data_IF_898260898182
#
_entry.id   IF_898260898182
#
_cell.length_a   1.000
_cell.length_b   1.000
_cell.length_c   1.000
_cell.angle_alpha   90.00
_cell.angle_beta   90.00
_cell.angle_gamma   90.00
#
_symmetry.space_group_name_H-M   'P 1'
#
loop_
_entity.id
_entity.type
_entity.pdbx_description
1 polymer ?
#
# COMPACT_ATOMS: atom_id res chain seq x y z
N UNK A 1 19.32 45.14 18.84
CA UNK A 1 20.33 43.74 18.89
C UNK A 1 19.44 43.45 19.44
N UNK A 2 18.31 42.76 18.19
CA UNK A 2 18.41 41.02 17.64
C UNK A 2 18.19 39.75 18.54
N UNK A 3 17.12 39.28 18.37
CA UNK A 3 17.08 38.27 18.35
C UNK A 3 17.68 36.78 18.93
N UNK A 4 16.59 35.49 19.24
CA UNK A 4 15.78 34.95 18.68
C UNK A 4 14.70 34.24 19.70
N UNK A 5 13.40 34.12 19.38
CA UNK A 5 12.65 33.17 19.84
C UNK A 5 12.78 31.97 18.88
N UNK A 6 13.70 30.59 19.53
CA UNK A 6 13.34 29.68 18.76
C UNK A 6 12.21 28.72 19.64
N UNK A 7 10.89 29.01 18.94
CA UNK A 7 9.98 27.68 19.12
C UNK A 7 10.17 26.30 18.87
N UNK A 8 10.23 25.44 19.47
CA UNK A 8 10.66 23.71 20.02
C UNK A 8 9.40 23.88 18.77
N UNK A 9 8.94 23.56 17.40
CA UNK A 9 8.41 22.72 17.20
C UNK A 9 8.68 21.30 17.07
N UNK A 10 7.68 21.01 17.76
CA UNK A 10 7.34 19.36 17.79
C UNK A 10 8.01 18.65 16.29
N UNK A 11 9.07 18.22 16.42
CA UNK A 11 9.95 17.21 15.78
C UNK A 11 8.55 15.68 15.81
N UNK A 12 7.46 15.83 14.80
CA UNK A 12 7.05 14.61 14.81
C UNK A 12 7.67 13.16 14.23
N UNK A 13 7.45 12.60 15.53
CA UNK A 13 8.01 11.23 15.74
C UNK A 13 7.70 10.38 14.51
N UNK A 14 9.28 10.24 13.92
CA UNK A 14 9.59 9.22 13.10
C UNK A 14 9.67 8.39 13.34
N UNK A 15 9.77 7.37 14.71
CA UNK A 15 9.71 6.33 14.82
C UNK A 15 8.46 5.26 14.22
N UNK A 16 9.19 4.88 13.28
CA UNK A 16 8.19 3.57 12.42
C UNK A 16 9.01 2.55 13.06
N UNK A 17 8.13 1.94 14.29
CA UNK A 17 8.44 0.85 14.66
C UNK A 17 9.62 -0.02 13.73
N UNK A 18 10.71 -0.32 14.12
CA UNK A 18 11.31 -2.00 13.27
C UNK A 18 10.35 -3.42 13.84
N UNK A 19 9.50 -3.24 14.68
CA UNK A 19 8.32 -4.46 14.74
C UNK A 19 7.63 -5.10 13.70
N UNK A 20 7.17 -4.08 13.27
CA UNK A 20 6.41 -4.56 11.91
C UNK A 20 7.29 -5.38 10.54
N UNK A 21 8.06 -5.13 11.22
CA UNK A 21 9.20 -5.77 9.95
C UNK A 21 9.47 -6.80 10.11
N UNK A 22 9.65 -7.91 11.32
CA UNK A 22 10.37 -9.09 11.97
C UNK A 22 9.53 -10.28 11.41
N UNK A 23 7.98 -9.92 10.83
CA UNK A 23 7.25 -11.13 10.50
C UNK A 23 7.13 -11.25 8.67
N UNK A 24 7.60 -10.49 8.24
CA UNK A 24 8.15 -10.34 6.79
C UNK A 24 9.18 -11.31 6.25
N UNK A 25 8.36 -12.19 5.56
CA UNK A 25 9.76 -13.44 5.03
C UNK A 25 10.85 -12.59 4.28
N UNK A 26 11.90 -13.15 4.51
CA UNK A 26 13.37 -12.65 3.61
C UNK A 26 12.87 -12.17 2.30
N UNK A 27 12.72 -12.99 1.95
CA UNK A 27 12.23 -13.13 0.07
C UNK A 27 11.56 -12.04 -0.36
N UNK A 28 10.62 -11.75 0.63
CA UNK A 28 9.77 -10.41 0.09
C UNK A 28 10.23 -8.71 0.90
N UNK A 29 10.65 -8.81 1.46
CA UNK A 29 11.75 -7.35 2.36
C UNK A 29 12.11 -6.47 1.12
N UNK A 30 12.97 -6.82 0.41
CA UNK A 30 13.58 -5.98 -0.53
C UNK A 30 12.59 -5.36 -1.31
N UNK A 31 11.82 -6.25 -1.72
CA UNK A 31 10.57 -5.98 -3.03
C UNK A 31 10.13 -5.32 -2.30
N UNK A 32 9.07 -5.58 -1.46
CA UNK A 32 8.08 -4.81 -0.74
C UNK A 32 8.49 -3.35 -0.09
N UNK A 33 9.74 -3.75 0.07
CA UNK A 33 10.38 -2.00 0.45
C UNK A 33 10.44 -1.18 -0.70
N UNK A 34 11.02 -1.83 -1.53
CA UNK A 34 11.11 -1.02 -3.04
C UNK A 34 9.65 -0.28 -3.59
N UNK A 35 8.91 -1.24 -3.34
CA UNK A 35 7.43 -1.09 -4.31
C UNK A 35 6.84 0.23 -3.27
N UNK A 36 6.97 0.20 -1.93
CA UNK A 36 6.37 0.80 -0.57
C UNK A 36 7.49 2.27 -1.17
N UNK A 37 8.62 2.50 -1.48
CA UNK A 37 9.30 3.49 -1.53
C UNK A 37 8.95 4.31 -2.81
N UNK A 38 8.58 3.10 -3.88
CA UNK A 38 8.61 4.07 -5.47
C UNK A 38 7.03 4.75 -5.23
N UNK A 39 5.64 4.28 -4.18
CA UNK A 39 4.90 5.06 -4.21
C UNK A 39 4.61 5.75 -2.95
N UNK A 40 5.99 6.18 -1.78
CA UNK A 40 5.72 7.06 -1.14
C UNK A 40 4.77 6.80 0.07
N UNK A 41 4.48 5.30 -0.05
CA UNK A 41 4.26 4.26 1.33
C UNK A 41 4.83 3.55 2.77
N UNK A 42 4.27 3.70 3.57
CA UNK A 42 5.65 3.10 4.16
C UNK A 42 5.37 1.84 4.61
N UNK A 43 6.61 0.73 4.25
CA UNK A 43 6.53 -0.54 4.21
C UNK A 43 5.64 -1.15 5.18
N UNK A 44 5.19 -1.07 5.98
CA UNK A 44 4.63 -1.47 7.20
C UNK A 44 3.16 -1.36 6.89
N UNK A 45 2.63 -0.51 6.43
CA UNK A 45 0.73 -0.33 5.64
C UNK A 45 1.28 -1.60 3.78
N UNK A 46 2.06 -1.60 3.50
CA UNK A 46 1.93 -2.84 2.56
C UNK A 46 2.36 -4.15 3.55
N UNK A 47 3.01 -4.17 3.86
CA UNK A 47 2.98 -5.41 4.74
C UNK A 47 1.49 -5.95 5.44
N UNK A 48 1.42 -4.95 6.08
CA UNK A 48 -0.27 -5.36 6.92
C UNK A 48 -1.28 -5.63 5.92
N UNK A 49 -1.06 -4.38 4.41
CA UNK A 49 -1.90 -5.49 3.96
C UNK A 49 -1.77 -6.60 3.02
N UNK A 50 -0.61 -7.16 2.82
CA UNK A 50 -0.47 -8.34 2.57
C UNK A 50 -0.50 -9.50 3.63
N UNK A 51 -0.41 -9.27 4.68
CA UNK A 51 -0.45 -10.28 5.70
C UNK A 51 -2.34 -10.14 5.60
N UNK A 52 -3.21 -9.49 5.93
CA UNK A 52 -4.60 -9.64 5.76
C UNK A 52 -5.29 -10.58 4.54
N UNK A 53 -4.66 -10.00 3.57
CA UNK A 53 -4.85 -10.94 1.91
C UNK A 53 -4.58 -12.15 1.78
N UNK A 54 -3.09 -12.34 1.87
CA UNK A 54 -2.72 -13.62 1.53
C UNK A 54 -1.60 -14.25 2.04
N UNK A 55 -1.28 -13.53 3.76
CA UNK A 55 -0.19 -13.82 3.97
C UNK A 55 1.01 -14.64 3.07
N UNK A 56 1.47 -13.91 2.67
CA UNK A 56 1.97 -13.82 1.68
C UNK A 56 2.36 -14.64 0.66
N UNK A 57 1.49 -15.37 0.01
CA UNK A 57 0.82 -16.20 -0.97
C UNK A 57 0.71 -15.61 -2.39
N UNK A 58 1.72 -15.71 -3.23
CA UNK A 58 1.31 -14.97 -4.56
C UNK A 58 0.87 -15.78 -5.69
N UNK A 59 0.54 -16.67 -4.80
CA UNK A 59 -0.62 -17.83 -5.78
C UNK A 59 -2.19 -17.59 -5.50
N UNK A 60 -2.36 -17.20 -4.10
CA UNK A 60 -3.74 -16.73 -3.80
C UNK A 60 -4.81 -16.25 -4.72
N UNK A 61 -6.10 -16.75 -5.18
CA UNK A 61 -7.17 -16.30 -5.96
C UNK A 61 -8.52 -16.68 -4.91
N UNK A 62 -9.46 -15.70 -4.61
CA UNK A 62 -10.35 -15.82 -4.16
C UNK A 62 -11.63 -14.55 -4.66
N UNK A 63 -12.65 -15.31 -5.14
CA UNK A 63 -14.31 -14.11 -5.75
C UNK A 63 -13.96 -13.25 -6.58
N UNK A 64 -12.53 -13.72 -7.98
CA UNK A 64 -11.96 -12.65 -8.59
C UNK A 64 -11.09 -11.62 -8.28
N UNK A 65 -10.53 -12.15 -7.11
CA UNK A 65 -9.21 -11.54 -6.75
C UNK A 65 -8.23 -12.17 -6.87
N UNK A 66 -6.59 -11.67 -6.60
CA UNK A 66 -5.78 -12.75 -7.32
C UNK A 66 -4.37 -11.89 -6.90
N UNK A 67 -3.81 -13.04 -6.53
CA UNK A 67 -2.25 -12.91 -6.05
C UNK A 67 -1.87 -12.32 -4.28
N UNK A 68 -0.80 -11.94 -3.95
CA UNK A 68 0.06 -11.22 -3.06
C UNK A 68 -1.41 -10.28 -2.20
N UNK A 69 -1.49 -9.28 -2.83
CA UNK A 69 -2.54 -8.11 -2.70
C UNK A 69 -3.95 -7.88 -2.75
N UNK A 70 -4.43 -9.80 -2.76
CA UNK A 70 -6.03 -9.86 -3.73
C UNK A 70 -6.69 -8.73 -4.27
N UNK A 71 -5.49 -8.17 -5.67
CA UNK A 71 -6.09 -6.72 -6.52
C UNK A 71 -7.10 -7.90 -7.17
N UNK A 72 -7.84 -7.17 -7.70
CA UNK A 72 -9.07 -7.50 -9.30
C UNK A 72 -8.68 -6.82 -9.91
N UNK A 73 -8.98 -7.75 -11.46
CA UNK A 73 -8.26 -7.50 -12.80
C UNK A 73 -9.18 -6.25 -13.39
N UNK A 74 -9.58 -5.50 -13.22
CA UNK A 74 -10.33 -4.43 -13.33
C UNK A 74 -9.69 -3.53 -12.52
N UNK A 75 -9.24 -3.28 -11.21
CA UNK A 75 -8.08 -2.51 -10.64
C UNK A 75 -7.15 -2.47 -11.08
N UNK A 76 -6.30 -3.62 -11.51
CA UNK A 76 -4.56 -3.72 -11.64
C UNK A 76 -4.89 -3.07 -13.11
N UNK A 77 -5.88 -3.39 -14.14
CA UNK A 77 -6.00 -2.41 -15.37
C UNK A 77 -5.97 -0.85 -15.13
N UNK A 78 -6.99 -0.47 -14.26
CA UNK A 78 -6.97 0.91 -13.74
C UNK A 78 -5.74 1.90 -13.66
N UNK A 79 -4.36 0.53 -12.69
CA UNK A 79 -3.76 0.64 -12.56
C UNK A 79 -2.54 0.74 -13.64
N UNK A 80 -3.04 0.18 -14.85
CA UNK A 80 -2.22 0.19 -16.21
C UNK A 80 -1.56 -1.52 -16.47
N UNK A 81 -2.02 -2.30 -16.08
CA UNK A 81 -2.24 -3.85 -16.58
C UNK A 81 -2.66 -3.90 -17.71
N UNK A 82 -1.52 -4.42 -18.50
CA UNK A 82 -2.59 -4.96 -19.58
C UNK A 82 -2.33 -6.30 -20.06
N UNK A 83 -2.42 -7.54 -18.96
CA UNK A 83 -1.97 -8.67 -19.15
C UNK A 83 -3.49 -9.83 -18.55
N UNK A 84 -3.47 -10.40 -18.56
CA UNK A 84 -4.55 -11.44 -18.27
C UNK A 84 -4.39 -11.90 -16.49
N UNK A 85 -5.52 -12.60 -16.07
CA UNK A 85 -5.47 -12.82 -14.30
C UNK A 85 -4.17 -14.03 -13.93
N UNK A 86 -3.51 -14.59 -14.77
CA UNK A 86 -2.44 -15.13 -14.33
C UNK A 86 -0.74 -14.52 -13.80
N UNK A 87 -0.52 -13.41 -14.51
CA UNK A 87 0.45 -12.75 -14.17
C UNK A 87 0.11 -11.93 -13.31
N UNK A 88 -1.10 -11.74 -12.83
CA UNK A 88 -1.63 -11.27 -11.11
C UNK A 88 -1.01 -12.28 -10.22
N UNK A 89 -0.52 -13.71 -10.82
CA UNK A 89 -0.13 -14.36 -9.31
C UNK A 89 1.57 -14.53 -9.76
N UNK A 90 1.92 -13.33 -10.18
CA UNK A 90 3.40 -13.27 -9.95
C UNK A 90 3.61 -12.39 -9.08
N UNK A 91 4.40 -12.57 -7.75
CA UNK A 91 4.27 -11.56 -6.63
C UNK A 91 5.12 -10.16 -7.42
N UNK A 92 5.81 -9.92 -7.85
CA UNK A 92 6.64 -8.54 -8.54
C UNK A 92 5.54 -7.94 -9.50
N UNK A 93 4.33 -8.06 -10.38
CA UNK A 93 3.46 -7.68 -10.86
C UNK A 93 2.37 -7.30 -10.01
N UNK A 94 2.18 -8.00 -9.19
CA UNK A 94 1.22 -8.34 -8.80
C UNK A 94 1.26 -6.76 -7.52
N UNK A 95 2.58 -6.50 -6.83
CA UNK A 95 2.66 -5.53 -5.72
C UNK A 95 3.11 -4.58 -6.97
N UNK A 96 2.75 -4.24 -8.01
CA UNK A 96 3.22 -3.11 -8.66
C UNK A 96 2.01 -2.71 -9.34
N UNK A 97 1.11 -2.90 -9.17
CA UNK A 97 -0.49 -2.46 -9.31
C UNK A 97 -0.71 -2.48 -7.98
N UNK A 98 -1.03 -3.22 -7.49
CA UNK A 98 -1.69 -3.18 -5.75
C UNK A 98 -0.95 -2.56 -4.95
N UNK A 99 0.41 -2.23 -4.86
CA UNK A 99 1.08 -0.87 -3.87
C UNK A 99 0.50 0.58 -4.52
N UNK A 100 0.30 0.44 -5.79
CA UNK A 100 -0.06 1.98 -6.44
C UNK A 100 -1.58 1.86 -6.43
N UNK A 101 -2.15 0.83 -6.19
CA UNK A 101 -3.87 1.09 -5.84
C UNK A 101 -3.56 1.58 -4.19
N UNK A 102 -2.82 1.01 -3.54
CA UNK A 102 -2.78 1.27 -2.18
C UNK A 102 -2.58 2.53 -1.49
N UNK A 103 -1.70 3.44 -2.33
CA UNK A 103 -1.25 4.55 -2.43
C UNK A 103 -2.64 5.30 -2.51
N UNK A 104 -3.42 4.87 -3.74
CA UNK A 104 -4.59 6.13 -3.81
C UNK A 104 -5.83 5.86 -2.58
N UNK A 105 -5.86 4.54 -1.90
CA UNK A 105 -6.31 4.37 -0.76
C UNK A 105 -5.49 5.05 0.84
N UNK A 106 -4.10 4.96 0.50
CA UNK A 106 -3.53 6.15 1.59
C UNK A 106 -3.76 7.69 1.58
N UNK A 107 -3.91 7.84 0.32
CA UNK A 107 -4.14 9.19 -0.05
C UNK A 107 -5.48 10.28 0.14
N UNK A 108 -6.31 8.84 0.21
CA UNK A 108 -7.69 9.20 0.43
C UNK A 108 -8.01 8.84 1.72
N UNK A 109 -7.49 7.97 2.65
CA UNK A 109 -7.51 8.33 4.15
C UNK A 109 -6.55 9.49 4.68
N UNK A 110 -6.03 9.87 4.20
CA UNK A 110 -5.26 11.14 4.43
C UNK A 110 -3.94 10.87 5.43
N UNK A 111 -3.40 9.61 4.96
CA UNK A 111 -2.27 9.14 5.36
C UNK A 111 -2.31 7.75 6.85
N UNK A 112 -3.90 7.85 7.12
CA UNK A 112 -4.24 7.38 8.02
C UNK A 112 -4.38 5.44 7.72
N UNK A 113 -3.72 4.84 8.76
CA UNK A 113 -3.09 3.65 7.89
C UNK A 113 -4.55 2.54 8.10
N UNK A 114 -5.01 2.11 8.87
CA UNK A 114 -6.48 1.87 9.39
C UNK A 114 -7.57 2.09 8.20
N UNK A 115 -7.80 3.36 7.84
CA UNK A 115 -8.44 3.48 7.21
C UNK A 115 -8.26 3.43 5.89
N UNK A 116 -6.66 3.28 5.19
CA UNK A 116 -6.23 3.42 4.20
C UNK A 116 -6.31 1.51 4.02
N UNK A 117 -6.59 0.76 4.73
CA UNK A 117 -6.50 -0.71 4.60
C UNK A 117 -8.23 -0.98 4.80
N UNK A 118 -8.97 -0.29 5.27
CA UNK A 118 -10.32 -0.30 4.88
C UNK A 118 -11.15 0.52 3.15
N UNK A 119 -10.13 1.49 2.89
CA UNK A 119 -10.47 1.68 2.18
C UNK A 119 -10.05 1.06 0.39
N UNK A 120 -8.89 0.28 0.60
CA UNK A 120 -8.15 -0.50 -0.43
C UNK A 120 -8.71 -1.60 -0.48
N UNK A 121 -9.65 -2.42 0.60
CA UNK A 121 -10.73 -3.74 0.39
C UNK A 121 -11.85 -3.25 0.48
N UNK A 122 -12.24 -1.69 0.13
CA UNK A 122 -14.19 -1.77 0.07
C UNK A 122 -13.91 -0.87 -1.78
N UNK A 123 -12.59 -0.24 -2.16
CA UNK A 123 -12.52 0.87 -2.99
C UNK A 123 -12.44 2.13 -2.66
N UNK A 124 -11.88 3.67 -2.95
CA UNK A 124 -11.61 4.46 -2.14
C UNK A 124 -12.06 5.78 -3.65
N UNK A 125 -12.86 5.21 -4.34
CA UNK A 125 -12.81 5.88 -5.25
C UNK A 125 -13.94 7.03 -4.74
N UNK A 126 -15.23 7.12 -4.59
CA UNK A 126 -15.92 8.11 -3.64
C UNK A 126 -15.33 8.58 -2.77
N UNK A 127 -14.63 8.41 -1.96
CA UNK A 127 -13.35 9.48 -0.87
C UNK A 127 -12.80 10.32 -1.90
N UNK A 128 -11.97 9.76 -3.22
CA UNK A 128 -10.98 10.32 -4.24
C UNK A 128 -12.03 11.09 -4.69
N UNK A 129 -12.99 11.01 -5.16
CA UNK A 129 -14.14 11.96 -5.83
C UNK A 129 -14.33 12.79 -5.12
N UNK A 130 -14.30 12.91 -3.59
CA UNK A 130 -15.07 14.27 -2.87
C UNK A 130 -13.67 15.04 -2.05
N UNK A 131 -12.16 14.45 -2.20
CA UNK A 131 -11.31 15.21 -2.63
C UNK A 131 -10.89 15.61 -3.89
N UNK A 132 -11.50 15.74 -5.00
CA UNK A 132 -10.96 15.80 -5.98
C UNK A 132 -9.97 15.48 -6.92
N UNK A 133 -9.77 14.01 -6.45
CA UNK A 133 -8.81 13.11 -7.60
C UNK A 133 -9.54 11.89 -7.89
N UNK A 134 -8.97 11.34 -9.46
CA UNK A 134 -9.32 10.27 -9.44
C UNK A 134 -8.37 9.26 -9.89
#
# INVERSE_FOLDING_TARGET
>A
MATAAFSAAAFFSLLISAADAQDMPAAYQAVVARHAAANGLPASLVHRVIMRESRYNPRAVSKGNYGMMQIRLGTARAMGYAGGTDGLLDAETNLTYAVRYLAGAYRAAGGNHDRAVALYARGFYPEAKAMGFS
#
